data_IF_903784759874
#
_entry.id   IF_903784759874
#
_cell.length_a   1.000
_cell.length_b   1.000
_cell.length_c   1.000
_cell.angle_alpha   90.00
_cell.angle_beta   90.00
_cell.angle_gamma   90.00
#
_symmetry.space_group_name_H-M   'P 1'
#
loop_
_entity.id
_entity.type
_entity.pdbx_description
1 polymer ?
#
# COMPACT_ATOMS: atom_id res chain seq x y z
N UNK A 1 -8.62 -67.39 -0.97
CA UNK A 1 -9.00 -67.00 -1.00
C UNK A 1 -9.64 -65.64 -0.26
N UNK A 2 -11.41 -65.36 -0.14
CA UNK A 2 -11.74 -64.49 0.10
C UNK A 2 -11.09 -63.14 1.23
N UNK A 3 -10.41 -63.81 1.99
CA UNK A 3 -9.90 -63.22 2.94
C UNK A 3 -8.39 -62.20 1.97
N UNK A 4 -7.77 -62.70 1.43
CA UNK A 4 -7.10 -62.07 0.61
C UNK A 4 -7.31 -60.86 -0.42
N UNK A 5 -8.04 -61.15 -0.93
CA UNK A 5 -8.73 -59.67 -1.60
C UNK A 5 -9.72 -58.82 -0.90
N UNK A 6 -10.06 -59.07 0.34
CA UNK A 6 -10.54 -58.01 0.88
C UNK A 6 -9.21 -57.20 1.83
N UNK A 7 -7.86 -57.55 2.10
CA UNK A 7 -6.68 -57.31 2.90
C UNK A 7 -6.38 -56.72 1.39
N UNK A 8 -6.10 -57.22 0.51
CA UNK A 8 -5.93 -56.53 -0.62
C UNK A 8 -6.31 -55.26 -0.96
N UNK A 9 -7.40 -55.58 -1.19
CA UNK A 9 -8.78 -53.96 -1.79
C UNK A 9 -8.19 -53.17 -0.43
N UNK A 10 -8.53 -53.34 0.66
CA UNK A 10 -8.01 -52.20 2.05
C UNK A 10 -6.83 -51.56 1.82
N UNK A 11 -5.71 -52.44 1.48
CA UNK A 11 -4.64 -51.33 1.11
C UNK A 11 -4.42 -50.77 0.08
N UNK A 12 -5.22 -51.10 -1.44
CA UNK A 12 -5.44 -50.48 -2.28
C UNK A 12 -6.01 -48.73 -1.94
N UNK A 13 -7.52 -48.91 -0.98
CA UNK A 13 -8.01 -48.00 -1.29
C UNK A 13 -7.39 -47.25 -0.08
N UNK A 14 -6.26 -47.47 1.14
CA UNK A 14 -5.86 -47.18 2.18
C UNK A 14 -4.67 -46.31 1.17
N UNK A 15 -4.25 -46.60 0.15
CA UNK A 15 -2.95 -46.08 -0.61
C UNK A 15 -3.42 -44.73 -1.91
N UNK A 16 -4.61 -44.98 -2.07
CA UNK A 16 -5.55 -44.02 -2.98
C UNK A 16 -5.58 -42.87 -1.88
N UNK A 17 -5.93 -43.29 -0.22
CA UNK A 17 -6.31 -42.17 0.12
C UNK A 17 -5.21 -41.55 0.50
N UNK A 18 -4.02 -42.07 1.06
CA UNK A 18 -2.82 -41.35 1.63
C UNK A 18 -2.56 -40.27 0.23
N UNK A 19 -2.35 -41.43 -1.32
CA UNK A 19 -2.09 -39.75 -2.27
C UNK A 19 -3.14 -39.02 -2.76
N UNK A 20 -4.30 -39.01 -2.19
CA UNK A 20 -5.08 -38.00 -2.32
C UNK A 20 -4.96 -36.73 -1.60
N UNK A 21 -4.79 -37.31 -0.10
CA UNK A 21 -4.70 -36.46 0.95
C UNK A 21 -2.95 -35.74 0.92
N UNK A 22 -2.25 -36.64 0.12
CA UNK A 22 -0.60 -35.59 -0.20
C UNK A 22 -0.93 -34.46 -1.13
N UNK A 23 -1.48 -35.28 -2.33
CA UNK A 23 -1.67 -34.43 -3.43
C UNK A 23 -2.33 -33.07 -2.79
N UNK A 24 -3.50 -33.16 -2.01
CA UNK A 24 -4.10 -31.97 -1.47
C UNK A 24 -3.47 -31.20 -0.62
N UNK A 25 -2.94 -31.91 0.07
CA UNK A 25 -1.70 -31.17 1.38
C UNK A 25 -0.42 -30.02 0.39
N UNK A 26 -0.34 -31.11 -0.57
CA UNK A 26 1.17 -30.15 -1.33
C UNK A 26 -0.11 -29.18 -1.98
N UNK A 27 -0.98 -28.64 -2.79
CA UNK A 27 -1.83 -27.57 -3.21
C UNK A 27 -2.15 -27.14 -2.16
N UNK A 28 -2.39 -27.48 -0.69
CA UNK A 28 -2.81 -26.32 0.33
C UNK A 28 -1.67 -25.21 0.83
N UNK A 29 -0.68 -25.90 0.77
CA UNK A 29 1.05 -25.93 1.29
C UNK A 29 1.11 -24.69 0.35
N UNK A 30 1.25 -24.94 -1.03
CA UNK A 30 1.56 -24.11 -2.54
C UNK A 30 0.44 -22.59 -2.01
N UNK A 31 -0.66 -23.21 -1.98
CA UNK A 31 -1.44 -21.60 -1.93
C UNK A 31 -1.74 -20.77 -0.87
N UNK A 32 -1.00 -21.41 0.55
CA UNK A 32 -0.39 -21.02 1.44
C UNK A 32 0.40 -19.80 1.34
N UNK A 33 1.67 -20.20 0.71
CA UNK A 33 3.08 -19.78 0.50
C UNK A 33 2.88 -18.80 -0.68
N UNK A 34 1.79 -18.85 -1.51
CA UNK A 34 1.36 -17.61 -2.52
C UNK A 34 0.78 -16.89 -2.04
N UNK A 35 -0.16 -17.22 -1.29
CA UNK A 35 -1.02 -15.90 -0.26
C UNK A 35 -0.02 -15.40 0.73
N UNK A 36 0.67 -15.68 1.46
CA UNK A 36 1.77 -15.33 2.45
C UNK A 36 2.49 -14.07 1.60
N UNK A 37 3.55 -14.71 0.45
CA UNK A 37 4.04 -14.03 -0.26
C UNK A 37 3.20 -12.68 -0.94
N UNK A 38 2.10 -12.67 -1.54
CA UNK A 38 1.17 -11.68 -2.04
C UNK A 38 0.52 -10.75 -0.74
N UNK A 39 0.55 -11.16 0.64
CA UNK A 39 0.25 -10.28 1.50
C UNK A 39 1.47 -10.19 1.93
N UNK A 40 2.82 -10.04 2.13
CA UNK A 40 4.02 -9.56 2.48
C UNK A 40 4.61 -8.28 1.08
N UNK A 41 4.07 -8.48 0.05
CA UNK A 41 4.53 -7.70 -1.05
C UNK A 41 3.51 -6.36 -0.18
N UNK A 42 1.97 -7.40 -0.68
CA UNK A 42 0.93 -6.34 -0.02
C UNK A 42 1.17 -5.08 1.07
N UNK A 43 1.81 -5.62 1.74
CA UNK A 43 2.53 -5.21 3.22
C UNK A 43 3.31 -4.19 3.36
N UNK A 44 4.04 -4.50 2.12
CA UNK A 44 5.27 -3.83 1.78
C UNK A 44 5.14 -2.26 0.67
N UNK A 45 4.78 -3.15 -0.18
CA UNK A 45 4.24 -1.78 -1.30
C UNK A 45 3.16 -1.20 -1.95
N UNK A 46 1.95 -1.47 -0.78
CA UNK A 46 0.44 -1.55 -0.46
C UNK A 46 0.03 -2.43 -1.06
N UNK A 47 -1.73 -1.96 -1.50
CA UNK A 47 -2.12 -2.89 -2.40
C UNK A 47 -2.68 -2.44 -3.95
N UNK A 48 -2.36 -1.53 -4.04
CA UNK A 48 -2.51 -0.92 -5.06
C UNK A 48 -2.45 -1.39 -6.61
N UNK A 49 -3.22 -1.80 -7.52
CA UNK A 49 -2.55 -2.34 -8.68
C UNK A 49 -2.03 -1.47 -9.55
N UNK A 50 -2.71 -0.25 -10.02
CA UNK A 50 -2.24 0.98 -11.05
C UNK A 50 -2.60 2.35 -10.80
N UNK A 51 -1.53 3.34 -10.65
CA UNK A 51 -1.52 4.48 -10.02
C UNK A 51 -1.66 5.41 -11.55
N UNK A 52 -2.43 6.53 -11.37
CA UNK A 52 -3.00 7.69 -12.42
C UNK A 52 -2.25 8.91 -12.15
N UNK A 53 -1.50 9.52 -12.43
CA UNK A 53 -0.99 10.30 -12.31
C UNK A 53 -1.74 11.65 -13.35
N UNK A 54 -1.97 13.03 -12.62
CA UNK A 54 -2.38 14.18 -13.75
C UNK A 54 -4.34 14.14 -14.49
N UNK A 55 -4.81 13.03 -13.75
CA UNK A 55 -6.22 13.43 -13.80
C UNK A 55 -6.83 13.85 -12.45
N UNK A 56 -8.26 14.46 -13.20
CA UNK A 56 -9.16 15.18 -12.28
C UNK A 56 -9.74 14.33 -11.40
N UNK A 57 -9.96 15.25 -10.33
CA UNK A 57 -11.32 14.39 -9.38
C UNK A 57 -12.33 13.62 -9.97
N UNK A 58 -13.11 14.75 -10.57
CA UNK A 58 -14.00 13.92 -11.70
C UNK A 58 -13.41 12.59 -12.48
N UNK A 59 -12.24 12.58 -12.94
CA UNK A 59 -12.15 11.26 -13.73
C UNK A 59 -11.74 10.06 -12.39
N UNK A 60 -10.55 10.40 -12.12
CA UNK A 60 -10.85 9.44 -10.63
C UNK A 60 -12.39 8.95 -9.62
N UNK A 61 -13.37 9.48 -9.62
CA UNK A 61 -14.72 9.27 -9.48
C UNK A 61 -15.44 8.76 -10.33
N UNK A 62 -14.86 8.67 -11.70
CA UNK A 62 -15.76 8.22 -12.80
C UNK A 62 -15.09 6.61 -12.87
N UNK A 63 -13.52 6.27 -12.38
CA UNK A 63 -12.96 5.30 -12.48
C UNK A 63 -13.25 4.29 -10.81
N UNK A 64 -13.67 4.94 -10.11
CA UNK A 64 -14.27 4.33 -8.92
C UNK A 64 -15.80 4.16 -8.68
N UNK A 65 -16.38 4.14 -10.09
CA UNK A 65 -18.05 3.51 -10.23
C UNK A 65 -17.86 2.42 -11.19
N UNK A 66 -16.76 1.84 -11.74
CA UNK A 66 -16.09 1.15 -12.48
C UNK A 66 -16.59 -0.23 -11.81
N UNK A 67 -17.38 -1.27 -11.29
CA UNK A 67 -17.43 -2.45 -11.18
C UNK A 67 -16.07 -3.67 -11.03
N UNK A 68 -15.05 -3.84 -11.42
CA UNK A 68 -14.29 -4.23 -11.51
C UNK A 68 -12.89 -3.51 -10.39
N UNK A 69 -13.42 -1.71 -10.26
CA UNK A 69 -12.36 -1.21 -9.39
C UNK A 69 -13.00 -1.22 -7.84
N UNK A 70 -12.31 -1.90 -6.98
CA UNK A 70 -12.72 -1.74 -5.65
C UNK A 70 -12.54 -0.70 -5.02
N UNK A 71 -11.63 0.63 -4.88
CA UNK A 71 -10.80 1.59 -4.10
C UNK A 71 -10.31 2.61 -4.67
N UNK A 72 -10.17 3.68 -4.81
CA UNK A 72 -9.40 4.60 -5.67
C UNK A 72 -9.24 5.89 -4.27
N UNK A 73 -8.05 6.00 -4.16
CA UNK A 73 -7.49 6.74 -3.12
C UNK A 73 -6.26 7.65 -3.84
N UNK A 74 -6.61 8.61 -3.90
CA UNK A 74 -5.94 10.62 -3.73
C UNK A 74 -4.70 10.68 -2.65
N UNK A 75 -3.67 10.93 -3.16
CA UNK A 75 -2.38 11.36 -2.46
C UNK A 75 -1.62 12.07 -3.10
N UNK A 76 -0.79 12.70 -2.60
CA UNK A 76 0.13 13.49 -2.80
C UNK A 76 1.71 12.81 -1.51
N UNK A 77 2.68 13.51 -1.80
CA UNK A 77 3.49 13.54 -1.46
C UNK A 77 4.51 15.08 -1.29
N UNK A 78 5.28 14.99 -0.51
CA UNK A 78 6.08 15.82 -0.54
C UNK A 78 7.41 15.59 0.52
N UNK A 79 8.85 16.07 0.39
CA UNK A 79 9.88 16.08 1.08
C UNK A 79 10.30 14.61 1.02
N UNK A 80 10.05 13.26 0.48
CA UNK A 80 10.38 12.32 0.21
C UNK A 80 12.39 12.44 0.41
N UNK A 81 12.66 13.20 -0.25
CA UNK A 81 13.96 13.00 0.14
C UNK A 81 14.89 13.80 1.33
N UNK A 82 14.10 14.03 1.75
CA UNK A 82 13.82 14.91 3.37
C UNK A 82 15.10 16.35 3.43
N UNK A 83 15.22 17.11 1.53
CA UNK A 83 15.69 18.69 2.03
C UNK A 83 15.42 19.70 2.74
N UNK A 84 13.82 19.75 2.73
CA UNK A 84 13.60 20.41 3.03
C UNK A 84 13.15 20.59 4.66
N UNK A 85 13.63 21.73 5.25
CA UNK A 85 13.38 21.09 7.02
C UNK A 85 12.16 21.44 7.57
N UNK A 86 11.07 20.59 7.13
CA UNK A 86 10.24 20.44 8.04
C UNK A 86 10.15 19.30 9.38
N UNK A 87 10.40 19.69 10.61
CA UNK A 87 10.72 18.77 11.15
C UNK A 87 9.14 18.40 12.82
N UNK A 88 9.18 16.99 12.62
CA UNK A 88 8.22 16.56 13.82
C UNK A 88 9.32 16.08 14.96
N UNK A 89 8.94 16.69 16.02
CA UNK A 89 9.88 16.73 17.85
C UNK A 89 11.19 16.24 17.73
N UNK A 90 11.63 16.98 16.67
CA UNK A 90 13.14 17.25 15.81
C UNK A 90 13.50 16.50 14.90
N UNK A 91 12.75 15.46 14.48
CA UNK A 91 12.84 14.66 13.32
C UNK A 91 12.60 15.05 11.95
N UNK A 92 13.58 15.11 10.75
CA UNK A 92 12.47 14.97 9.41
C UNK A 92 11.40 14.59 8.84
N UNK A 93 10.85 15.34 8.50
CA UNK A 93 9.45 14.33 8.08
C UNK A 93 8.60 14.22 6.75
N UNK A 94 8.47 13.02 5.94
CA UNK A 94 7.88 13.06 4.50
C UNK A 94 6.14 13.14 5.42
N UNK A 95 5.86 14.39 4.30
CA UNK A 95 4.37 14.89 4.17
C UNK A 95 3.58 13.92 3.40
N UNK A 96 1.84 13.25 3.53
CA UNK A 96 1.33 12.91 2.57
C UNK A 96 0.19 14.02 3.34
N UNK A 97 -0.13 14.46 1.60
CA UNK A 97 -1.57 15.03 1.84
C UNK A 97 -2.28 13.49 1.14
N UNK A 98 -3.48 13.06 1.89
CA UNK A 98 -4.30 11.72 1.07
C UNK A 98 -5.64 11.31 1.98
N UNK A 99 -6.31 10.95 0.82
CA UNK A 99 -7.60 10.30 1.51
C UNK A 99 -7.33 9.09 2.42
N UNK A 100 -8.48 8.96 3.21
CA UNK A 100 -8.55 7.56 3.97
C UNK A 100 -8.21 6.17 2.98
N UNK A 101 -8.56 6.37 1.46
CA UNK A 101 -8.76 5.13 0.45
C UNK A 101 -7.19 5.00 0.64
N UNK A 102 -6.80 6.06 -0.04
CA UNK A 102 -4.99 6.05 -0.46
C UNK A 102 -4.48 5.42 0.79
N UNK A 103 -4.07 5.90 2.20
CA UNK A 103 -4.11 5.22 3.20
C UNK A 103 -4.29 3.70 3.29
N UNK A 104 -5.45 3.30 2.95
CA UNK A 104 -5.69 1.82 2.80
C UNK A 104 -5.23 0.73 1.62
N UNK A 105 -5.12 1.90 0.22
CA UNK A 105 -4.42 0.71 -0.83
C UNK A 105 -3.09 1.03 -1.06
N UNK A 106 -2.39 2.10 -0.83
CA UNK A 106 -1.39 2.64 -0.69
C UNK A 106 0.16 1.89 0.53
N UNK A 107 -0.45 1.72 1.70
CA UNK A 107 -0.12 1.30 2.70
C UNK A 107 -0.35 0.21 3.30
N UNK A 108 -1.40 -0.59 2.61
CA UNK A 108 -1.93 -1.75 3.28
C UNK A 108 -2.57 -1.55 4.47
N UNK A 109 -2.37 -1.24 5.18
CA UNK A 109 -2.49 -0.99 6.73
C UNK A 109 -3.37 -0.33 7.29
N UNK A 110 -3.85 -1.30 7.98
CA UNK A 110 -5.18 -1.35 9.70
C UNK A 110 -4.46 -0.52 10.44
N UNK A 111 -5.07 0.72 10.33
CA UNK A 111 -4.49 1.61 11.69
C UNK A 111 -5.16 1.57 12.58
N UNK A 112 -4.45 1.66 14.15
CA UNK A 112 -5.01 1.96 14.76
C UNK A 112 -6.03 3.77 15.21
N UNK A 113 -7.19 3.99 15.51
CA UNK A 113 -7.94 5.39 15.43
C UNK A 113 -8.60 5.77 14.53
N UNK A 114 -8.35 6.70 14.08
CA UNK A 114 -9.29 7.40 13.10
C UNK A 114 -8.04 7.94 12.22
N UNK A 115 -8.55 8.20 10.76
CA UNK A 115 -8.08 8.89 9.86
C UNK A 115 -7.73 10.26 10.27
N UNK A 116 -7.18 11.61 10.01
CA UNK A 116 -7.34 12.77 10.35
C UNK A 116 -8.27 13.45 9.78
N UNK A 117 -9.42 14.47 10.10
CA UNK A 117 -10.18 14.75 8.57
C UNK A 117 -10.03 16.00 9.10
N UNK A 118 -9.72 16.45 10.23
CA UNK A 118 -9.85 17.95 10.45
C UNK A 118 -7.96 18.83 10.43
N UNK A 119 -8.33 20.16 10.31
CA UNK A 119 -7.00 20.70 10.77
C UNK A 119 -6.29 20.55 12.13
N UNK A 120 -5.29 20.30 12.35
CA UNK A 120 -4.69 20.19 12.97
C UNK A 120 -4.79 18.36 13.71
N UNK A 121 -4.99 18.26 13.21
CA UNK A 121 -5.06 16.18 13.11
C UNK A 121 -4.14 15.61 12.22
N UNK A 122 -3.66 14.65 12.73
CA UNK A 122 -2.44 13.93 12.13
C UNK A 122 -2.50 12.57 12.46
N UNK A 123 -2.28 11.45 11.37
CA UNK A 123 -1.98 10.03 11.60
C UNK A 123 -0.55 9.82 11.28
N UNK A 124 -0.19 9.36 12.23
CA UNK A 124 1.61 8.82 12.44
C UNK A 124 2.24 6.96 12.15
N UNK A 125 3.04 7.65 11.16
CA UNK A 125 3.50 6.07 11.01
C UNK A 125 3.91 5.44 12.25
N UNK A 126 4.03 3.94 12.59
CA UNK A 126 4.44 3.06 13.39
C UNK A 126 5.47 3.61 14.04
N UNK A 127 6.64 3.55 12.66
CA UNK A 127 7.87 3.95 13.56
C UNK A 127 8.24 5.15 14.41
N UNK A 128 7.54 6.26 13.65
CA UNK A 128 7.16 7.43 14.31
C UNK A 128 6.45 7.33 15.51
N UNK A 129 5.79 6.98 15.62
CA UNK A 129 4.99 7.05 17.11
C UNK A 129 5.88 6.12 18.11
N UNK A 130 6.34 5.25 17.33
CA UNK A 130 7.24 4.33 18.92
C UNK A 130 9.18 5.16 19.04
N UNK A 131 9.44 6.17 17.86
CA UNK A 131 10.62 7.18 18.31
C UNK A 131 10.34 8.22 19.33
N UNK A 132 9.21 8.66 18.77
CA UNK A 132 8.54 9.66 19.62
C UNK A 132 7.70 9.59 21.26
N UNK A 133 7.34 7.75 21.32
CA UNK A 133 6.78 7.79 22.42
C UNK A 133 5.27 7.93 22.60
N UNK A 134 4.75 8.61 21.86
CA UNK A 134 3.31 8.74 21.73
C UNK A 134 2.19 7.88 21.47
N UNK A 135 1.19 8.17 21.80
CA UNK A 135 -0.11 7.17 21.25
C UNK A 135 -1.70 8.48 21.09
N UNK A 136 -2.30 7.33 20.48
CA UNK A 136 -3.19 8.50 20.24
C UNK A 136 -3.93 9.02 21.35
N UNK A 137 -4.60 10.54 20.47
CA UNK A 137 -4.79 11.37 21.46
C UNK A 137 -3.61 12.35 22.21
N UNK A 138 -2.42 12.07 22.25
CA UNK A 138 -1.52 12.79 22.43
C UNK A 138 -1.06 13.80 21.63
N UNK A 139 -0.34 14.49 22.12
CA UNK A 139 0.13 16.03 21.05
C UNK A 139 1.61 15.78 20.44
N UNK A 140 1.79 16.57 19.20
CA UNK A 140 3.08 16.51 18.07
C UNK A 140 3.36 17.49 17.69
N UNK A 141 4.64 18.26 17.92
CA UNK A 141 5.25 19.39 17.14
C UNK A 141 5.37 19.53 15.91
N UNK A 142 5.01 19.75 14.83
CA UNK A 142 5.51 20.00 13.48
C UNK A 142 6.34 21.69 13.50
N UNK A 143 6.86 21.40 13.16
CA UNK A 143 8.32 22.83 13.09
C UNK A 143 8.02 22.77 11.76
N UNK A 144 7.89 24.18 11.24
CA UNK A 144 7.95 24.47 9.74
C UNK A 144 9.49 24.91 9.21
N UNK A 145 9.98 25.02 7.69
CA UNK A 145 11.13 25.77 7.37
C UNK A 145 11.01 27.36 7.82
N UNK A 146 10.11 28.08 8.04
CA UNK A 146 9.85 29.58 8.59
C UNK A 146 10.54 29.62 9.94
N UNK A 147 10.21 29.06 10.39
CA UNK A 147 10.57 28.34 12.53
C UNK A 147 9.13 28.61 13.16
N UNK A 148 8.16 28.49 12.40
CA UNK A 148 6.92 27.84 12.95
C UNK A 148 6.62 27.11 13.56
N UNK A 149 5.67 26.74 14.60
CA UNK A 149 5.93 25.73 14.85
C UNK A 149 3.67 25.27 14.86
N UNK A 150 3.36 24.19 14.31
CA UNK A 150 2.05 23.54 14.17
C UNK A 150 1.88 22.50 15.57
N UNK A 151 1.22 22.67 16.35
CA UNK A 151 0.73 22.03 17.06
C UNK A 151 -0.26 20.71 16.80
N UNK A 152 0.05 19.02 16.65
CA UNK A 152 -0.87 18.56 15.75
C UNK A 152 -1.64 17.40 16.40
N UNK A 153 -2.68 17.20 16.77
CA UNK A 153 -2.99 16.07 17.68
C UNK A 153 -3.07 14.44 16.92
N UNK A 154 -2.26 13.53 17.50
CA UNK A 154 -2.44 12.34 17.00
C UNK A 154 -3.86 11.67 16.98
N UNK A 155 -4.83 11.50 15.83
CA UNK A 155 -6.09 11.01 16.04
C UNK A 155 -5.45 8.96 15.24
N UNK A 156 -4.55 8.59 14.48
CA UNK A 156 -4.21 7.17 14.71
C UNK A 156 -2.84 7.09 14.31
N UNK A 157 -2.79 5.71 14.26
CA UNK A 157 -0.95 5.46 14.02
C UNK A 157 -1.27 3.98 13.23
N UNK A 158 -0.72 4.40 12.04
CA UNK A 158 -0.59 3.13 11.02
C UNK A 158 0.71 2.93 10.33
N UNK A 159 0.34 2.06 9.11
CA UNK A 159 1.84 2.21 8.42
C UNK A 159 2.55 1.15 8.60
N UNK A 160 3.64 0.72 7.81
CA UNK A 160 4.87 -0.29 7.73
C UNK A 160 5.47 0.30 9.13
N UNK A 161 6.03 -0.79 10.15
CA UNK A 161 6.78 -0.43 11.23
C UNK A 161 8.15 -0.67 10.64
N UNK A 162 8.44 0.49 10.21
CA UNK A 162 9.83 0.84 9.37
C UNK A 162 11.20 0.62 9.96
N UNK A 163 11.09 0.05 11.62
CA UNK A 163 12.04 -0.29 12.26
C UNK A 163 12.24 -1.33 11.79
N UNK A 164 12.00 -2.25 11.12
CA UNK A 164 12.25 -3.94 10.98
C UNK A 164 13.38 -3.68 9.87
N UNK A 165 13.82 -2.62 9.16
CA UNK A 165 15.05 -2.81 7.97
C UNK A 165 15.95 -2.05 8.85
N UNK A 166 16.36 -1.97 10.29
CA UNK A 166 17.70 -1.18 10.79
C UNK A 166 17.99 0.07 10.61
N UNK A 167 17.41 0.40 10.10
CA UNK A 167 18.19 2.31 9.14
C UNK A 167 17.20 2.99 10.51
N UNK A 168 18.48 3.92 10.98
CA UNK A 168 18.01 4.64 11.78
C UNK A 168 17.70 5.66 10.90
N UNK A 169 16.02 5.98 11.02
CA UNK A 169 15.43 7.02 9.65
C UNK A 169 15.92 8.45 10.31
N UNK A 170 16.55 9.17 9.33
CA UNK A 170 16.44 10.05 9.01
C UNK A 170 14.91 10.91 8.84
N UNK A 171 14.45 9.99 8.01
CA UNK A 171 12.71 10.78 8.04
C UNK A 171 11.76 10.06 8.56
N UNK A 172 10.88 10.51 8.89
CA UNK A 172 9.07 9.85 9.44
C UNK A 172 8.44 10.40 8.93
N UNK A 173 7.37 9.30 8.44
CA UNK A 173 5.91 9.64 7.67
C UNK A 173 4.97 10.11 8.87
N UNK A 174 4.61 11.71 8.08
CA UNK A 174 3.27 11.82 8.75
C UNK A 174 2.24 11.99 7.53
N UNK A 175 0.72 11.85 7.92
CA UNK A 175 -0.03 11.34 6.89
C UNK A 175 -1.33 12.52 7.02
N UNK A 176 -1.84 13.62 6.48
CA UNK A 176 -2.70 14.42 6.63
C UNK A 176 -3.74 14.60 5.71
N UNK A 177 -4.79 15.15 6.05
CA UNK A 177 -5.73 15.79 4.67
C UNK A 177 -5.16 16.44 4.25
N UNK A 178 -5.89 16.04 2.62
CA UNK A 178 -5.45 16.54 1.77
C UNK A 178 -5.58 18.32 1.74
N UNK A 179 -6.44 18.72 2.15
CA UNK A 179 -6.90 20.57 2.19
C UNK A 179 -5.77 20.97 3.19
N UNK A 180 -5.37 20.30 4.47
CA UNK A 180 -4.68 20.49 5.53
C UNK A 180 -3.01 21.20 5.19
N UNK A 181 -2.66 19.46 4.05
CA UNK A 181 -1.62 19.64 3.52
C UNK A 181 -1.34 20.33 2.13
N UNK A 182 -2.17 20.81 1.54
CA UNK A 182 -1.82 21.82 0.55
C UNK A 182 -1.66 23.08 1.04
N UNK A 183 -2.97 23.65 2.28
CA UNK A 183 -2.77 24.79 3.11
C UNK A 183 -1.29 24.83 3.51
N UNK A 184 -0.87 24.29 4.02
CA UNK A 184 0.48 24.05 4.76
C UNK A 184 1.64 24.00 4.00
N UNK A 185 1.65 23.49 2.70
CA UNK A 185 3.01 23.93 1.69
C UNK A 185 2.81 25.39 1.19
N UNK A 186 1.34 25.70 0.39
CA UNK A 186 1.40 26.92 -0.15
C UNK A 186 1.36 27.65 0.88
N UNK A 187 1.01 27.79 2.39
CA UNK A 187 1.35 29.27 3.28
C UNK A 187 3.14 29.06 3.61
N UNK A 188 3.42 27.77 3.22
CA UNK A 188 5.37 27.99 3.12
C UNK A 188 5.79 28.52 1.21
N UNK A 189 5.16 28.72 1.17
CA UNK A 189 5.45 29.22 -0.61
C UNK A 189 6.04 27.92 -1.36
N UNK A 190 5.35 26.95 -1.24
CA UNK A 190 6.23 25.34 -1.57
C UNK A 190 5.40 25.30 -3.07
N UNK A 191 5.67 24.27 -4.17
CA UNK A 191 5.08 24.10 -4.75
C UNK A 191 4.13 22.79 -4.78
N UNK A 192 3.01 22.87 -4.99
CA UNK A 192 1.82 21.81 -4.14
C UNK A 192 2.64 20.35 -5.32
N UNK A 193 3.00 19.52 -4.58
CA UNK A 193 3.36 17.90 -5.75
C UNK A 193 1.97 18.03 -6.49
N UNK A 194 1.74 17.11 -7.38
CA UNK A 194 0.99 16.29 -7.72
C UNK A 194 0.16 15.24 -7.13
N UNK A 195 -0.82 15.27 -7.05
CA UNK A 195 -1.83 14.31 -6.65
C UNK A 195 -1.89 12.86 -8.06
N UNK A 196 -1.52 11.95 -6.54
CA UNK A 196 -1.98 10.77 -7.99
C UNK A 196 -2.73 9.92 -7.25
N UNK A 197 -3.40 9.35 -8.24
CA UNK A 197 -4.88 8.47 -7.79
C UNK A 197 -4.45 6.79 -7.98
N UNK A 198 -4.29 6.15 -6.82
CA UNK A 198 -3.97 4.90 -6.20
C UNK A 198 -5.20 3.56 -6.91
N UNK A 199 -5.38 2.84 -7.52
CA UNK A 199 -6.65 1.74 -7.90
C UNK A 199 -6.58 0.73 -7.60
N UNK A 200 -7.03 0.04 -6.77
CA UNK A 200 -7.30 -0.91 -6.36
C UNK A 200 -8.53 -1.98 -7.25
N UNK A 201 -7.82 -2.86 -8.00
CA UNK A 201 -8.78 -3.61 -8.62
C UNK A 201 -9.13 -4.96 -8.04
N UNK A 202 -10.43 -5.41 -8.13
CA UNK A 202 -10.92 -6.36 -7.70
C UNK A 202 -9.38 -8.14 -8.11
N UNK A 203 -8.70 -7.58 -9.18
CA UNK A 203 -8.09 -8.92 -9.17
C UNK A 203 -6.81 -7.89 -10.02
N UNK A 204 -5.70 -8.50 -9.71
CA UNK A 204 -4.06 -8.31 -10.66
C UNK A 204 -4.48 -8.57 -12.02
N UNK A 205 -5.18 -9.52 -12.55
CA UNK A 205 -5.79 -9.70 -13.94
C UNK A 205 -6.56 -9.03 -14.51
N UNK A 206 -7.91 -8.46 -13.75
CA UNK A 206 -8.36 -7.05 -14.29
C UNK A 206 -7.94 -5.56 -14.23
N UNK A 207 -6.91 -5.29 -13.32
CA UNK A 207 -5.99 -4.48 -13.57
C UNK A 207 -5.06 -4.87 -14.93
N UNK A 208 -4.45 -5.82 -15.06
CA UNK A 208 -3.80 -6.03 -16.20
C UNK A 208 -4.55 -5.64 -17.71
N UNK A 209 -6.07 -6.28 -17.45
CA UNK A 209 -6.89 -5.96 -19.13
C UNK A 209 -7.30 -4.26 -18.83
N UNK A 210 -7.40 -3.47 -17.68
CA UNK A 210 -7.56 -2.45 -18.04
C UNK A 210 -6.61 -1.56 -18.73
N UNK A 211 -4.83 -2.12 -17.97
CA UNK A 211 -4.08 -1.05 -17.98
C UNK A 211 -3.67 -0.57 -19.46
N UNK A 212 -3.86 -1.00 -20.48
CA UNK A 212 -3.81 -0.47 -21.85
C UNK A 212 -4.92 0.46 -22.25
N UNK A 213 -5.87 0.16 -22.30
CA UNK A 213 -6.92 1.40 -22.30
C UNK A 213 -6.28 2.68 -21.35
N UNK A 214 -6.37 2.23 -20.09
CA UNK A 214 -5.91 3.58 -19.16
C UNK A 214 -4.62 4.09 -19.96
N UNK A 215 -3.50 4.06 -20.39
CA UNK A 215 -2.56 4.27 -20.96
C UNK A 215 -3.35 5.03 -22.28
N UNK A 216 -3.94 4.39 -23.12
CA UNK A 216 -4.01 4.94 -24.05
C UNK A 216 -5.57 6.71 -24.16
N UNK A 217 -5.63 6.28 -22.79
CA UNK A 217 -6.79 7.80 -22.28
C UNK A 217 -6.18 8.97 -21.63
N UNK A 218 -5.26 8.45 -20.99
CA UNK A 218 -4.37 9.34 -19.74
C UNK A 218 -3.02 9.44 -19.98
N UNK A 219 -2.36 7.92 -20.70
CA UNK A 219 -1.01 8.69 -21.47
C UNK A 219 -0.08 7.61 -21.03
N UNK A 220 0.98 7.22 -21.33
CA UNK A 220 1.92 6.02 -20.79
C UNK A 220 2.80 6.52 -19.34
N UNK A 221 2.96 7.73 -20.16
CA UNK A 221 4.13 8.24 -18.65
C UNK A 221 2.68 8.26 -17.48
N UNK A 222 1.60 8.69 -17.67
CA UNK A 222 0.45 9.08 -16.70
C UNK A 222 0.04 7.58 -16.09
N UNK A 223 0.53 6.63 -16.21
CA UNK A 223 -0.15 5.29 -15.50
C UNK A 223 0.90 3.96 -15.20
N UNK A 224 1.14 4.23 -13.99
CA UNK A 224 1.83 3.35 -13.54
C UNK A 224 1.47 2.02 -12.79
N UNK A 225 2.15 0.53 -13.05
CA UNK A 225 2.08 -0.40 -12.45
C UNK A 225 2.47 -0.23 -11.29
N UNK A 226 2.18 -1.26 -10.09
CA UNK A 226 2.56 -1.54 -8.77
C UNK A 226 3.21 -2.96 -9.74
N UNK A 227 4.87 -2.54 -9.86
CA UNK A 227 5.36 -4.21 -10.79
C UNK A 227 5.28 -5.37 -9.34
N UNK A 228 5.44 -5.36 -8.45
CA UNK A 228 5.76 -6.33 -6.95
C UNK A 228 4.58 -6.59 -7.12
N UNK A 229 3.30 -5.71 -6.75
CA UNK A 229 1.90 -6.49 -6.68
C UNK A 229 1.05 -7.62 -7.95
N UNK A 230 1.44 -6.78 -8.58
CA UNK A 230 1.13 -6.97 -10.16
C UNK A 230 1.97 -8.64 -10.42
N UNK A 231 3.49 -8.54 -10.37
CA UNK A 231 4.21 -9.17 -10.77
C UNK A 231 3.96 -10.83 -9.82
N UNK A 232 3.98 -10.28 -8.21
CA UNK A 232 3.62 -11.60 -7.58
C UNK A 232 2.63 -12.23 -7.78
N UNK A 233 1.14 -11.26 -8.33
CA UNK A 233 0.03 -12.31 -9.29
C UNK A 233 0.86 -12.47 -10.83
N UNK A 234 1.32 -13.09 -11.51
CA UNK A 234 2.19 -13.16 -12.75
C UNK A 234 1.09 -12.48 -13.83
N UNK A 235 0.63 -11.18 -13.55
CA UNK A 235 0.21 -10.15 -14.07
C UNK A 235 1.19 -9.07 -14.71
N UNK A 236 2.40 -9.09 -14.41
CA UNK A 236 3.20 -7.41 -14.88
C UNK A 236 3.65 -7.54 -16.37
N UNK A 237 3.36 -6.67 -17.11
CA UNK A 237 3.67 -6.75 -18.83
C UNK A 237 5.07 -5.66 -18.65
N UNK A 238 5.94 -5.31 -17.33
CA UNK A 238 7.22 -5.24 -17.44
C UNK A 238 8.47 -6.13 -17.73
N UNK A 239 9.14 -5.85 -18.78
CA UNK A 239 10.27 -6.48 -19.51
C UNK A 239 11.49 -6.82 -17.83
N UNK A 240 11.46 -5.48 -17.17
CA UNK A 240 11.94 -5.96 -16.10
C UNK A 240 12.34 -7.08 -14.54
N UNK A 241 10.51 -6.82 -15.24
CA UNK A 241 10.14 -7.72 -13.80
C UNK A 241 10.15 -9.28 -14.59
N UNK A 242 9.87 -9.58 -15.77
CA UNK A 242 10.17 -10.70 -16.23
C UNK A 242 11.66 -11.22 -16.19
N UNK A 243 12.36 -10.44 -16.70
CA UNK A 243 13.73 -10.63 -16.32
C UNK A 243 14.23 -10.75 -15.42
N UNK A 244 14.15 -9.95 -14.08
CA UNK A 244 14.48 -10.41 -12.39
C UNK A 244 13.67 -11.66 -12.20
N UNK A 245 12.95 -12.36 -13.01
CA UNK A 245 12.21 -13.41 -12.08
C UNK A 245 12.08 -14.19 -12.66
N UNK A 246 12.64 -14.73 -13.94
CA UNK A 246 13.06 -15.57 -14.96
C UNK A 246 11.81 -16.18 -15.95
N UNK A 247 10.64 -15.02 -15.53
CA UNK A 247 9.06 -15.65 -16.31
C UNK A 247 9.55 -15.22 -17.59
N UNK A 248 9.83 -16.72 -18.35
CA UNK A 248 9.84 -16.13 -20.09
C UNK A 248 8.46 -16.62 -20.64
#
# INVERSE_FOLDING_TARGET
SAKVRRRQNRMTILCIVIAVFLVSAIFSVADMMLRTQMNRTAGKDGSWHLQIAGITQSQAEQLAQQSDVMFVGAGAVFNEDGEEDYRLNGKRVVLYGCDVQFLRVNRSVAFAGTFPEHDGEVLLGKGAARIFGVAIGDSVTLKLPDGQSRTLTVTGIGGVDESYYGMQFALVDIYLPQETFEELLTGQGETLPQTVYDLQYTSAAKAAKALPQLRQQYGEDAVHENLNVMGSAGQSNSTAFRTVYGMA
#
